data_IF_647866772691
#
_entry.id   IF_647866772691
#
_cell.length_a   1.000
_cell.length_b   1.000
_cell.length_c   1.000
_cell.angle_alpha   90.00
_cell.angle_beta   90.00
_cell.angle_gamma   90.00
#
_symmetry.space_group_name_H-M   'P 1'
#
loop_
_entity.id
_entity.type
_entity.pdbx_description
1 polymer ?
#
# COMPACT_ATOMS: atom_id res chain seq x y z
N UNK A 1 -17.75 -9.22 -19.29
CA UNK A 1 -17.47 -8.84 -17.67
C UNK A 1 -16.20 -8.15 -17.77
N UNK A 2 -15.62 -7.19 -17.12
CA UNK A 2 -14.33 -6.91 -16.98
C UNK A 2 -13.92 -7.42 -15.97
N UNK A 3 -12.64 -8.42 -16.19
CA UNK A 3 -12.24 -8.89 -14.76
C UNK A 3 -10.91 -8.92 -14.88
N UNK A 4 -10.08 -8.19 -13.71
CA UNK A 4 -9.08 -7.54 -12.69
C UNK A 4 -8.48 -8.79 -12.48
N UNK A 5 -7.25 -9.23 -12.73
CA UNK A 5 -6.30 -10.08 -12.37
C UNK A 5 -5.39 -9.56 -11.01
N UNK A 6 -5.58 -10.13 -10.31
CA UNK A 6 -5.15 -10.09 -8.67
C UNK A 6 -4.50 -10.92 -8.20
N UNK A 7 -3.21 -10.51 -8.24
CA UNK A 7 -1.52 -11.46 -7.57
C UNK A 7 -1.33 -11.22 -6.38
N UNK A 8 -0.91 -12.27 -5.75
CA UNK A 8 -0.72 -12.37 -4.47
C UNK A 8 0.85 -12.01 -4.63
N UNK A 9 1.65 -11.41 -3.92
CA UNK A 9 3.02 -11.66 -3.52
C UNK A 9 3.34 -11.43 -2.36
N UNK A 10 4.78 -11.48 -1.64
CA UNK A 10 5.71 -10.87 -1.11
C UNK A 10 6.91 -10.00 -1.30
N UNK A 11 7.03 -9.23 -0.03
CA UNK A 11 8.25 -8.60 -0.42
C UNK A 11 9.08 -8.92 1.62
N UNK A 12 10.15 -9.77 1.83
CA UNK A 12 10.34 -10.28 2.59
C UNK A 12 8.94 -10.84 3.05
N UNK A 13 8.89 -10.26 4.36
CA UNK A 13 7.37 -10.68 5.05
C UNK A 13 6.34 -9.64 4.63
N UNK A 14 6.47 -8.83 3.87
CA UNK A 14 4.69 -7.96 3.50
C UNK A 14 4.39 -8.57 2.68
N UNK A 15 3.27 -8.92 3.05
CA UNK A 15 1.82 -9.65 2.00
C UNK A 15 1.80 -8.61 0.73
N UNK A 16 1.86 -7.96 -0.25
CA UNK A 16 1.12 -7.22 -1.20
C UNK A 16 0.67 -8.10 -2.26
N UNK A 17 -0.74 -7.54 -2.39
CA UNK A 17 -1.85 -7.99 -3.59
C UNK A 17 -1.42 -6.89 -4.61
N UNK A 18 -1.00 -7.68 -6.13
CA UNK A 18 -0.78 -6.64 -7.21
C UNK A 18 -2.19 -6.55 -7.98
N UNK A 19 -3.14 -5.24 -8.28
CA UNK A 19 -4.36 -5.40 -9.32
C UNK A 19 -3.67 -4.91 -10.50
N UNK A 20 -3.38 -5.93 -11.35
CA UNK A 20 -3.35 -5.63 -12.77
C UNK A 20 -4.39 -4.72 -13.56
N UNK A 21 -4.02 -4.02 -14.15
CA UNK A 21 -4.89 -3.08 -15.50
C UNK A 21 -5.16 -4.30 -16.69
N UNK A 22 -6.25 -3.44 -17.35
CA UNK A 22 -6.68 -4.78 -18.35
C UNK A 22 -5.45 -4.42 -19.39
N UNK A 23 -4.69 -3.18 -19.43
CA UNK A 23 -3.79 -2.66 -20.21
C UNK A 23 -2.66 -1.98 -19.52
N UNK A 24 -1.71 -2.76 -19.30
CA UNK A 24 -0.49 -2.46 -18.75
C UNK A 24 0.35 -1.14 -19.11
N UNK A 25 -0.02 0.20 -19.16
CA UNK A 25 0.35 1.16 -19.37
C UNK A 25 2.50 1.91 -18.83
N UNK A 26 2.55 0.94 -17.93
CA UNK A 26 4.18 0.88 -17.20
C UNK A 26 3.84 2.09 -15.98
N UNK A 27 2.51 2.02 -16.00
CA UNK A 27 2.01 2.95 -14.49
C UNK A 27 2.18 2.29 -13.15
N UNK A 28 2.66 2.87 -11.87
CA UNK A 28 2.60 2.12 -10.71
C UNK A 28 1.66 2.96 -9.45
N UNK A 29 1.06 2.36 -8.83
CA UNK A 29 0.71 3.16 -7.87
C UNK A 29 0.72 2.07 -6.24
N UNK A 30 1.17 2.38 -5.48
CA UNK A 30 0.75 1.92 -3.98
C UNK A 30 -0.07 2.82 -3.27
N UNK A 31 -1.08 1.51 -3.05
CA UNK A 31 -2.50 2.10 -2.04
C UNK A 31 -1.98 1.18 -0.39
N UNK A 32 -2.02 2.44 0.40
CA UNK A 32 -2.00 2.13 1.70
C UNK A 32 -3.21 1.95 2.63
N UNK A 33 -3.87 0.83 3.36
CA UNK A 33 -4.57 1.07 4.30
C UNK A 33 -4.94 1.90 5.14
N UNK A 34 -5.94 1.72 5.97
CA UNK A 34 -6.66 2.62 7.20
C UNK A 34 -6.22 1.30 8.39
N UNK A 35 -6.31 2.00 9.29
CA UNK A 35 -6.24 1.68 10.70
C UNK A 35 -7.60 0.45 10.39
N UNK A 36 -7.26 -0.24 11.08
CA UNK A 36 -8.06 -2.03 11.36
C UNK A 36 -8.79 -2.21 9.98
N UNK A 37 -8.49 -2.17 9.22
CA UNK A 37 -8.64 -2.79 7.69
C UNK A 37 -7.24 -3.53 7.03
N UNK A 38 -7.44 -3.91 5.88
CA UNK A 38 -5.95 -4.85 5.45
C UNK A 38 -6.16 -4.54 3.70
N UNK A 39 -4.99 -4.89 3.18
CA UNK A 39 -5.10 -5.00 1.78
C UNK A 39 -6.01 -5.41 0.87
N UNK A 40 -6.68 -6.57 1.27
CA UNK A 40 -7.64 -7.36 0.76
C UNK A 40 -9.02 -6.50 0.63
N UNK A 41 -9.14 -5.86 1.29
CA UNK A 41 -10.24 -4.85 1.85
C UNK A 41 -10.09 -3.79 0.56
N UNK A 42 -8.80 -3.75 0.23
CA UNK A 42 -8.69 -2.41 -0.65
C UNK A 42 -9.10 -2.56 -2.33
N UNK A 43 -9.29 -3.90 -2.72
CA UNK A 43 -9.68 -4.48 -3.92
C UNK A 43 -10.33 -3.04 -4.54
N UNK A 44 -11.60 -2.85 -3.94
CA UNK A 44 -12.65 -1.90 -5.06
C UNK A 44 -11.54 -0.63 -5.36
N UNK A 45 -10.94 -0.21 -4.72
CA UNK A 45 -10.26 1.22 -4.15
C UNK A 45 -9.11 1.00 -5.40
N UNK A 46 -8.64 -0.11 -5.42
CA UNK A 46 -7.48 -0.36 -6.36
C UNK A 46 -8.19 -0.83 -7.90
N UNK A 47 -8.77 -1.24 -8.14
CA UNK A 47 -9.70 -2.09 -9.16
C UNK A 47 -9.80 -0.03 -10.37
N UNK A 48 -10.46 0.94 -9.52
CA UNK A 48 -10.52 2.20 -10.19
C UNK A 48 -9.32 2.43 -10.58
N UNK A 49 -7.99 2.39 -9.81
CA UNK A 49 -7.06 3.24 -10.22
C UNK A 49 -6.75 1.76 -11.43
N UNK A 50 -6.66 1.01 -11.37
CA UNK A 50 -6.06 -0.01 -12.44
C UNK A 50 -6.92 -0.02 -13.57
N UNK A 51 -8.75 0.66 -13.40
CA UNK A 51 -9.19 0.80 -14.88
C UNK A 51 -8.73 2.24 -15.57
N UNK A 52 -7.55 2.69 -14.96
CA UNK A 52 -7.03 3.76 -15.45
C UNK A 52 -5.63 3.70 -16.06
N UNK A 53 -5.15 2.41 -15.93
CA UNK A 53 -4.28 1.69 -16.56
C UNK A 53 -3.01 1.85 -15.81
N UNK A 54 -2.93 1.75 -14.15
CA UNK A 54 -2.42 1.67 -13.16
C UNK A 54 -2.33 0.27 -12.59
N UNK A 55 -0.75 -0.30 -12.80
CA UNK A 55 -1.06 -1.43 -11.45
C UNK A 55 -1.00 -1.14 -10.30
N UNK A 56 -1.25 -1.49 -9.70
CA UNK A 56 -1.67 -1.00 -8.15
C UNK A 56 -1.40 -2.20 -7.15
N UNK A 57 -0.15 -1.63 -6.19
CA UNK A 57 0.67 -2.56 -4.98
C UNK A 57 -0.39 -2.35 -3.87
N UNK A 58 -0.67 -3.33 -3.33
CA UNK A 58 -1.53 -3.14 -2.11
C UNK A 58 -0.82 -3.83 -0.97
N UNK A 59 0.18 -3.40 0.36
CA UNK A 59 0.42 -3.98 0.95
C UNK A 59 -0.19 -4.45 2.33
N UNK A 60 0.39 -5.23 2.90
CA UNK A 60 -0.45 -5.28 4.64
C UNK A 60 0.21 -4.56 5.46
N UNK A 61 -0.04 -3.54 6.42
CA UNK A 61 0.36 -3.26 7.61
C UNK A 61 1.18 -3.76 8.37
N UNK A 62 1.95 -3.39 9.18
CA UNK A 62 2.11 -4.47 10.34
C UNK A 62 0.78 -4.27 11.39
N UNK A 63 1.07 -5.19 12.17
CA UNK A 63 -0.60 -5.76 13.19
C UNK A 63 -1.71 -5.73 12.16
N UNK A 64 -1.57 -5.78 10.73
CA UNK A 64 -3.24 -5.92 9.75
C UNK A 64 -2.57 -7.30 9.07
N UNK A 65 -4.03 -7.52 8.92
CA UNK A 65 -4.18 -8.79 7.61
C UNK A 65 -3.73 -9.92 8.14
N UNK A 66 -2.01 -10.09 7.53
CA UNK A 66 -1.35 -11.89 7.57
C UNK A 66 -0.21 -11.50 8.23
N UNK A 67 -0.15 -10.45 8.98
CA UNK A 67 1.02 -9.21 9.90
C UNK A 67 0.89 -9.18 11.22
N UNK A 68 0.31 -10.45 11.99
CA UNK A 68 0.29 -10.35 13.42
C UNK A 68 -0.90 -9.41 13.92
N UNK A 69 -2.24 -9.76 13.25
CA UNK A 69 -3.44 -8.67 13.08
C UNK A 69 -3.74 -8.95 14.63
N UNK A 70 -3.85 -7.53 15.16
CA UNK A 70 -4.61 -7.55 16.48
C UNK A 70 -6.13 -7.80 16.40
N UNK A 71 -6.43 -8.36 18.12
CA UNK A 71 -7.59 -9.32 18.08
C UNK A 71 -8.84 -7.93 18.40
N UNK A 72 -8.30 -6.45 18.71
CA UNK A 72 -8.72 -5.52 18.78
C UNK A 72 -8.65 -4.11 18.38
N UNK A 73 -9.08 -3.92 17.30
CA UNK A 73 -7.98 -2.47 17.15
C UNK A 73 -8.76 -1.30 17.80
N UNK A 74 -9.86 -1.28 18.79
CA UNK A 74 -10.64 -0.12 19.00
C UNK A 74 -10.70 0.27 20.56
N UNK A 75 -9.94 -0.90 21.49
CA UNK A 75 -9.92 -1.16 22.73
C UNK A 75 -8.45 -1.46 23.32
N UNK A 76 -7.38 -0.52 22.91
CA UNK A 76 -6.25 -0.06 22.85
C UNK A 76 -5.45 0.61 24.18
N UNK A 77 -5.30 0.08 25.47
CA UNK A 77 -4.97 1.52 26.64
C UNK A 77 -4.00 1.74 25.93
N UNK A 78 -3.22 1.52 24.95
CA UNK A 78 -1.82 2.25 24.79
C UNK A 78 -2.11 2.52 22.99
N UNK A 79 -2.06 3.78 22.27
CA UNK A 79 -2.04 3.69 20.93
C UNK A 79 -0.50 4.39 20.10
N UNK A 80 0.68 3.64 20.82
CA UNK A 80 1.74 3.85 19.95
C UNK A 80 1.83 2.47 19.11
N UNK A 81 1.17 1.86 19.03
CA UNK A 81 0.95 0.73 18.20
C UNK A 81 0.18 1.06 17.12
N UNK A 82 -0.07 1.96 17.10
CA UNK A 82 -0.89 3.20 15.80
C UNK A 82 -0.01 3.83 14.99
N UNK A 83 0.51 4.69 15.77
CA UNK A 83 2.03 5.47 15.40
C UNK A 83 3.36 4.62 14.79
N UNK A 84 3.27 3.74 15.78
CA UNK A 84 4.29 2.68 15.18
C UNK A 84 4.18 1.61 13.74
N UNK A 85 2.78 1.56 13.55
CA UNK A 85 2.54 1.03 12.44
C UNK A 85 2.52 1.81 11.05
N UNK A 86 2.50 3.15 11.00
CA UNK A 86 2.60 4.88 10.58
C UNK A 86 4.19 4.42 10.26
N UNK A 87 5.29 4.33 11.56
CA UNK A 87 6.27 4.40 11.07
C UNK A 87 7.10 2.93 10.48
N UNK A 88 6.33 2.50 10.45
CA UNK A 88 7.06 0.79 10.06
C UNK A 88 6.63 0.85 8.65
N UNK A 89 5.85 1.17 8.13
CA UNK A 89 4.70 1.54 6.24
C UNK A 89 5.98 2.53 6.20
N UNK A 90 6.61 3.87 6.60
CA UNK A 90 7.90 4.55 6.27
C UNK A 90 9.14 3.76 6.18
N UNK A 91 9.33 2.99 6.93
CA UNK A 91 10.53 2.34 6.67
C UNK A 91 10.75 1.00 6.05
N UNK A 92 9.57 0.53 5.31
CA UNK A 92 9.35 -0.34 4.73
C UNK A 92 8.97 -0.29 3.05
N UNK A 93 9.27 1.19 3.29
CA UNK A 93 8.77 2.09 1.29
C UNK A 93 9.66 1.45 0.79
N UNK A 94 11.14 1.69 1.17
CA UNK A 94 12.12 1.32 0.17
C UNK A 94 12.24 -0.04 -0.15
N UNK A 95 11.77 -0.82 0.22
CA UNK A 95 11.68 -2.10 -0.38
C UNK A 95 10.63 -2.59 -0.90
N UNK A 96 9.77 -1.82 -0.75
CA UNK A 96 8.96 -1.94 -1.49
C UNK A 96 8.64 -1.39 -2.86
N UNK A 97 9.25 0.06 -3.09
CA UNK A 97 9.79 0.86 -4.20
C UNK A 97 10.88 0.01 -5.10
N UNK A 98 11.72 -0.67 -4.41
CA UNK A 98 12.77 -1.28 -5.44
C UNK A 98 11.89 -2.57 -5.32
N UNK A 99 10.81 -3.32 -4.85
CA UNK A 99 10.45 -4.56 -5.69
C UNK A 99 9.25 -4.17 -6.74
N UNK A 100 8.46 -3.09 -6.73
CA UNK A 100 8.00 -2.01 -8.04
C UNK A 100 8.75 -1.81 -9.42
N UNK A 101 10.26 -1.41 -8.68
CA UNK A 101 11.17 -1.24 -9.71
C UNK A 101 11.69 -2.20 -10.33
N UNK A 102 11.71 -3.17 -9.82
CA UNK A 102 12.46 -5.01 -10.42
C UNK A 102 11.16 -5.36 -11.23
N UNK A 103 9.86 -5.20 -11.06
CA UNK A 103 9.20 -5.73 -12.01
C UNK A 103 9.17 -4.54 -13.04
N UNK A 104 9.50 -3.47 -13.04
CA UNK A 104 9.74 -2.82 -14.65
C UNK A 104 9.07 -1.17 -14.57
N UNK A 105 8.87 -1.24 -13.63
CA UNK A 105 7.72 0.16 -13.80
C UNK A 105 8.98 1.09 -12.78
N UNK A 106 8.30 2.28 -13.10
CA UNK A 106 9.05 3.66 -13.08
C UNK A 106 8.60 4.16 -11.25
N UNK A 107 8.86 5.22 -10.90
CA UNK A 107 8.65 5.75 -9.65
C UNK A 107 7.15 5.78 -9.65
N UNK A 108 6.76 4.89 -8.30
CA UNK A 108 5.25 4.70 -8.00
C UNK A 108 4.68 6.18 -7.74
N UNK A 109 3.32 6.08 -8.34
CA UNK A 109 2.02 7.31 -6.89
C UNK A 109 2.12 6.67 -5.75
N UNK A 110 1.93 6.98 -4.65
CA UNK A 110 1.57 6.71 -3.48
C UNK A 110 -0.04 7.47 -2.96
N UNK A 111 -0.59 6.28 -2.77
CA UNK A 111 -2.06 6.75 -2.09
C UNK A 111 -2.36 6.28 -1.43
N UNK A 112 -3.02 6.97 -0.17
CA UNK A 112 -3.22 6.23 1.39
C UNK A 112 -4.85 6.89 1.59
N UNK A 113 -5.31 5.77 2.92
CA UNK A 113 -6.35 6.29 3.07
C UNK A 113 -6.58 6.17 4.76
N UNK A 114 -6.69 7.13 5.67
CA UNK A 114 -6.71 7.49 6.87
C UNK A 114 -5.46 7.26 7.34
N UNK A 115 -5.26 6.21 8.26
CA UNK A 115 -3.63 5.79 8.61
C UNK A 115 -3.00 5.70 7.43
N UNK A 116 -2.99 5.01 6.75
CA UNK A 116 -2.83 5.11 5.29
C UNK A 116 -2.18 6.33 4.46
N UNK A 117 -2.74 7.36 4.13
CA UNK A 117 -3.02 8.63 4.32
C UNK A 117 -1.75 9.33 4.95
N UNK A 118 -1.68 9.65 6.36
CA UNK A 118 -0.69 9.93 6.98
C UNK A 118 0.99 9.04 6.88
N UNK A 119 0.29 7.96 6.78
CA UNK A 119 2.02 7.00 6.09
C UNK A 119 2.51 7.20 4.58
N UNK A 120 1.27 7.86 3.82
CA UNK A 120 2.04 8.42 2.54
C UNK A 120 2.46 9.66 2.49
N UNK A 121 1.84 10.46 3.49
CA UNK A 121 2.55 11.99 3.63
C UNK A 121 4.18 11.92 4.47
N UNK A 122 4.37 10.99 5.75
CA UNK A 122 5.37 10.52 6.05
C UNK A 122 6.54 9.89 4.82
N UNK A 123 5.94 8.92 4.19
CA UNK A 123 7.20 8.64 2.89
C UNK A 123 7.51 9.45 2.09
N UNK A 124 6.45 10.57 1.96
CA UNK A 124 7.05 11.54 0.97
C UNK A 124 7.97 12.62 1.51
N UNK A 125 7.67 12.87 2.47
CA UNK A 125 8.68 13.52 3.86
C UNK A 125 9.87 12.91 3.91
N UNK A 126 10.25 11.42 3.83
CA UNK A 126 11.61 10.52 4.43
C UNK A 126 12.03 9.85 2.61
N UNK A 127 11.59 9.75 1.65
CA UNK A 127 12.00 9.41 0.29
C UNK A 127 11.46 10.41 -0.74
N UNK A 128 11.93 11.57 -0.74
CA UNK A 128 11.22 13.16 -2.03
C UNK A 128 11.55 12.21 -3.22
N UNK A 129 12.58 11.67 -3.53
CA UNK A 129 13.21 11.01 -4.40
C UNK A 129 12.35 9.80 -5.18
N UNK A 130 11.99 9.29 -4.60
CA UNK A 130 11.36 7.73 -4.91
C UNK A 130 9.86 8.02 -5.19
N UNK A 131 9.31 8.96 -4.83
CA UNK A 131 7.68 9.22 -4.78
C UNK A 131 7.61 10.07 -5.96
N UNK A 132 6.53 9.69 -6.93
CA UNK A 132 6.15 10.57 -7.83
C UNK A 132 5.31 11.76 -7.74
N UNK A 133 4.22 10.91 -6.77
CA UNK A 133 2.98 12.07 -6.42
C UNK A 133 2.51 11.37 -5.22
N UNK A 134 1.91 11.99 -4.75
CA UNK A 134 0.90 11.54 -3.62
C UNK A 134 0.10 12.00 -3.04
N UNK A 135 -1.52 11.00 -2.95
CA UNK A 135 -2.39 10.94 -2.69
C UNK A 135 -2.79 10.79 -1.69
N UNK A 136 -3.27 11.43 -0.35
CA UNK A 136 -4.02 11.32 0.56
C UNK A 136 -5.21 11.48 1.25
N UNK A 137 -6.07 10.72 1.68
CA UNK A 137 -7.34 11.00 1.75
C UNK A 137 -7.66 10.13 2.99
#
# INVERSE_FOLDING_TARGET
MLQLHIEKSYVGDIPVRIVHPIRDEGKALLLYHGWSSRGEYQTTKAAVFALHGYTVFVPDAIHHGERDALSDYYRLEDYSIFWETIRQNVREYEALHDFVREKGYGTPIIAGHSMGGMSVLGIAARYPHLVRSVISF
#
